data_IF_624398117392
#
_entry.id   IF_624398117392
#
_cell.length_a   1.000
_cell.length_b   1.000
_cell.length_c   1.000
_cell.angle_alpha   90.00
_cell.angle_beta   90.00
_cell.angle_gamma   90.00
#
_symmetry.space_group_name_H-M   'P 1'
#
loop_
_entity.id
_entity.type
_entity.pdbx_description
1 polymer ?
#
# COMPACT_ATOMS: atom_id res chain seq x y z
N UNK A 1 7.75 1.36 16.39
CA UNK A 1 7.32 2.75 15.74
C UNK A 1 6.23 2.09 15.43
N UNK A 2 5.24 2.85 15.19
CA UNK A 2 3.94 2.19 14.42
C UNK A 2 4.78 3.52 12.93
N UNK A 3 4.81 2.68 12.03
CA UNK A 3 5.04 3.20 10.46
C UNK A 3 3.65 3.91 10.57
N UNK A 4 3.42 5.67 10.39
CA UNK A 4 2.71 6.18 10.11
C UNK A 4 2.42 6.36 8.70
N UNK A 5 1.32 6.08 7.98
CA UNK A 5 1.72 6.10 6.28
C UNK A 5 1.01 7.87 6.46
N UNK A 6 1.48 8.63 5.45
CA UNK A 6 0.39 9.77 5.12
C UNK A 6 -0.71 9.08 4.40
N UNK A 7 -1.58 10.62 4.04
CA UNK A 7 -2.80 10.21 3.38
C UNK A 7 -2.76 9.99 1.92
N UNK A 8 -1.53 10.97 1.45
CA UNK A 8 -1.24 10.45 -0.13
C UNK A 8 -0.72 9.26 0.27
N UNK A 9 -0.34 8.38 0.29
CA UNK A 9 0.41 6.89 0.18
C UNK A 9 -0.51 6.40 0.78
N UNK A 10 -1.58 6.51 1.56
CA UNK A 10 -2.59 5.93 1.59
C UNK A 10 -3.71 5.68 0.32
N UNK A 11 -3.79 7.21 -0.51
CA UNK A 11 -4.89 7.19 -1.57
C UNK A 11 -4.32 6.04 -2.26
N UNK A 12 -2.72 6.43 -2.76
CA UNK A 12 -1.85 5.47 -3.78
C UNK A 12 -2.15 4.08 -3.46
N UNK A 13 -2.24 3.70 -2.28
CA UNK A 13 -2.04 2.24 -2.29
C UNK A 13 -3.75 2.00 -3.14
N UNK A 14 -4.82 2.80 -2.53
CA UNK A 14 -6.40 2.23 -3.17
C UNK A 14 -6.09 2.05 -4.29
N UNK A 15 -5.82 3.48 -4.82
CA UNK A 15 -5.66 3.55 -6.24
C UNK A 15 -4.99 2.07 -7.50
N UNK A 16 -3.84 1.58 -7.14
CA UNK A 16 -3.26 0.78 -7.19
C UNK A 16 -3.80 -0.84 -6.98
N UNK A 17 -4.86 -0.98 -5.77
CA UNK A 17 -5.61 -2.16 -5.67
C UNK A 17 -7.01 -2.15 -6.57
N UNK A 18 -7.37 -0.62 -6.42
CA UNK A 18 -9.10 -0.71 -6.93
C UNK A 18 -8.56 -0.87 -8.91
N UNK A 19 -8.24 0.46 -8.87
CA UNK A 19 -7.77 0.82 -10.70
C UNK A 19 -7.15 -0.06 -11.35
N UNK A 20 -5.96 -0.27 -10.85
CA UNK A 20 -4.85 -1.37 -11.19
C UNK A 20 -4.88 -2.90 -11.53
N UNK A 21 -5.83 -3.21 -10.16
CA UNK A 21 -6.32 -4.46 -10.03
C UNK A 21 -5.08 -5.64 -9.54
N UNK A 22 -4.24 -4.20 -9.09
CA UNK A 22 -2.62 -5.17 -8.64
C UNK A 22 -3.31 -5.83 -6.95
N UNK A 23 -2.34 -6.98 -6.70
CA UNK A 23 -2.80 -7.64 -5.58
C UNK A 23 -1.99 -6.93 -4.53
N UNK A 24 -2.64 -7.02 -3.22
CA UNK A 24 -1.84 -6.51 -2.10
C UNK A 24 -0.75 -6.55 -2.00
N UNK A 25 -0.62 -8.19 -1.70
CA UNK A 25 0.56 -8.39 -1.62
C UNK A 25 1.79 -8.35 -2.35
N UNK A 26 1.40 -7.91 -4.30
CA UNK A 26 2.30 -7.10 -5.00
C UNK A 26 2.69 -5.66 -4.48
N UNK A 27 1.85 -5.09 -3.74
CA UNK A 27 1.72 -3.67 -3.00
C UNK A 27 2.85 -4.07 -2.12
N UNK A 28 2.39 -4.86 -1.28
CA UNK A 28 3.32 -4.93 0.38
C UNK A 28 4.44 -5.39 -0.23
N UNK A 29 4.92 -6.22 -1.28
CA UNK A 29 6.57 -6.09 -1.99
C UNK A 29 7.42 -5.11 -2.76
N UNK A 30 6.51 -4.10 -2.94
CA UNK A 30 7.05 -3.55 -3.46
C UNK A 30 7.53 -2.06 -2.63
N UNK A 31 6.09 -1.74 -1.57
CA UNK A 31 6.82 -0.97 -0.47
C UNK A 31 7.42 -1.37 0.43
N UNK A 32 7.74 -2.23 0.66
CA UNK A 32 8.42 -2.82 1.88
C UNK A 32 7.25 -3.05 3.12
N UNK A 33 6.13 -2.69 3.37
CA UNK A 33 5.18 -2.75 3.48
C UNK A 33 5.05 -4.08 4.54
N UNK A 34 5.65 -4.24 5.76
CA UNK A 34 5.29 -4.93 6.83
C UNK A 34 3.81 -5.45 7.19
N UNK A 35 3.47 -6.29 7.45
CA UNK A 35 2.63 -6.83 7.56
C UNK A 35 2.06 -7.04 8.95
N UNK A 36 1.39 -5.90 9.68
CA UNK A 36 0.64 -5.80 10.83
C UNK A 36 0.05 -7.36 11.35
#
# INVERSE_FOLDING_TARGET
MKKQYDAMFKKQCVKLVVKEGRTISSIQREFDLESV
#
